data_IF_808540875492
#
_entry.id   IF_808540875492
#
_cell.length_a   1.000
_cell.length_b   1.000
_cell.length_c   1.000
_cell.angle_alpha   90.00
_cell.angle_beta   90.00
_cell.angle_gamma   90.00
#
_symmetry.space_group_name_H-M   'P 1'
#
loop_
_entity.id
_entity.type
_entity.pdbx_description
1 polymer ?
#
# COMPACT_ATOMS: atom_id res chain seq x y z
N UNK A 1 66.13 -17.70 -2.74
CA UNK A 1 65.47 -16.93 -2.97
C UNK A 1 63.88 -17.08 -3.28
N UNK A 2 63.16 -16.65 -2.44
CA UNK A 2 62.11 -17.00 -1.58
C UNK A 2 60.97 -16.60 -2.99
N UNK A 3 59.80 -17.79 -3.31
CA UNK A 3 58.70 -17.18 -3.30
C UNK A 3 57.61 -17.93 -2.57
N UNK A 4 57.21 -16.46 -1.66
CA UNK A 4 55.79 -16.46 -1.26
C UNK A 4 55.50 -15.45 -1.71
N UNK A 5 54.29 -15.86 -1.68
CA UNK A 5 52.72 -14.75 -2.33
C UNK A 5 52.09 -15.20 -3.82
N UNK A 6 51.04 -15.62 -3.56
CA UNK A 6 49.96 -15.54 -4.54
C UNK A 6 48.96 -17.00 -3.74
N UNK A 7 48.62 -17.45 -2.46
CA UNK A 7 48.01 -17.94 -2.39
C UNK A 7 46.52 -17.12 -1.06
N UNK A 8 46.74 -15.74 -1.04
CA UNK A 8 45.62 -15.02 -0.51
C UNK A 8 44.45 -14.63 -1.38
N UNK A 9 45.34 -14.62 -2.97
CA UNK A 9 44.09 -13.37 -3.50
C UNK A 9 42.50 -14.46 -4.16
N UNK A 10 42.85 -15.89 -4.42
CA UNK A 10 41.74 -16.71 -4.60
C UNK A 10 40.30 -17.15 -4.30
N UNK A 11 41.05 -17.42 -3.04
CA UNK A 11 39.61 -17.92 -1.63
C UNK A 11 38.98 -16.70 -1.29
N UNK A 12 39.72 -15.31 -1.40
CA UNK A 12 39.02 -14.09 -0.97
C UNK A 12 37.89 -13.40 -2.29
N UNK A 13 38.30 -13.92 -3.58
CA UNK A 13 37.53 -13.13 -4.97
C UNK A 13 36.30 -15.00 -5.00
N UNK A 14 36.81 -15.91 -4.41
CA UNK A 14 35.84 -16.95 -4.77
C UNK A 14 34.96 -16.18 -3.87
N UNK A 15 34.62 -16.18 -2.56
CA UNK A 15 34.08 -15.70 -1.42
C UNK A 15 33.45 -14.50 -1.65
N UNK A 16 33.28 -13.79 -3.02
CA UNK A 16 33.04 -12.39 -2.85
C UNK A 16 32.32 -12.77 -3.80
N UNK A 17 32.37 -13.64 -5.18
CA UNK A 17 31.45 -13.78 -6.39
C UNK A 17 30.55 -14.67 -5.55
N UNK A 18 30.84 -15.57 -4.31
CA UNK A 18 29.59 -16.68 -3.60
C UNK A 18 28.68 -15.41 -3.01
N UNK A 19 29.29 -14.65 -2.60
CA UNK A 19 28.43 -13.68 -1.63
C UNK A 19 27.15 -12.85 -2.37
N UNK A 20 27.92 -12.02 -3.93
CA UNK A 20 27.36 -11.69 -4.88
C UNK A 20 26.03 -12.12 -5.31
N UNK A 21 26.58 -14.26 -5.51
CA UNK A 21 25.61 -14.81 -6.45
C UNK A 21 24.30 -14.88 -5.14
N UNK A 22 24.78 -15.21 -3.61
CA UNK A 22 23.70 -15.57 -2.77
C UNK A 22 22.91 -14.15 -2.82
N UNK A 23 23.37 -12.89 -2.60
CA UNK A 23 22.75 -11.60 -2.82
C UNK A 23 21.97 -11.26 -3.91
N UNK A 24 22.45 -11.35 -5.23
CA UNK A 24 21.55 -11.40 -6.23
C UNK A 24 20.57 -12.59 -6.71
N UNK A 25 20.58 -13.97 -5.90
CA UNK A 25 19.48 -14.66 -6.07
C UNK A 25 18.68 -14.33 -4.69
N UNK A 26 18.57 -13.58 -3.44
CA UNK A 26 17.23 -12.96 -2.95
C UNK A 26 16.79 -11.57 -2.88
N UNK A 27 17.56 -11.03 -3.90
CA UNK A 27 16.84 -10.07 -4.47
C UNK A 27 16.25 -9.88 -5.61
N UNK A 28 16.01 -10.97 -6.41
CA UNK A 28 15.73 -11.78 -7.72
C UNK A 28 14.34 -12.77 -6.72
N UNK A 29 14.30 -13.53 -5.66
CA UNK A 29 13.49 -13.47 -4.90
C UNK A 29 12.58 -12.66 -4.66
N UNK A 30 12.87 -11.91 -3.84
CA UNK A 30 12.28 -11.04 -3.20
C UNK A 30 11.37 -9.91 -4.56
N UNK A 31 11.84 -9.55 -6.02
CA UNK A 31 11.27 -9.01 -6.86
C UNK A 31 10.09 -9.84 -7.35
N UNK A 32 9.99 -11.21 -7.57
CA UNK A 32 9.48 -11.91 -7.83
C UNK A 32 8.24 -12.52 -6.97
N UNK A 33 8.17 -12.12 -5.70
CA UNK A 33 7.55 -12.21 -4.91
C UNK A 33 6.66 -10.86 -4.98
N UNK A 34 7.28 -9.69 -5.20
CA UNK A 34 6.24 -8.51 -5.30
C UNK A 34 5.43 -8.15 -6.74
N UNK A 35 6.23 -9.09 -7.28
CA UNK A 35 5.37 -8.97 -8.81
C UNK A 35 3.40 -9.63 -8.39
N UNK A 36 3.25 -10.92 -8.10
CA UNK A 36 2.07 -10.97 -7.49
C UNK A 36 1.38 -9.94 -6.39
N UNK A 37 2.04 -9.41 -5.76
CA UNK A 37 1.62 -8.34 -4.37
C UNK A 37 1.32 -7.08 -5.34
N UNK A 38 1.74 -6.78 -6.45
CA UNK A 38 1.13 -5.43 -7.07
C UNK A 38 0.15 -5.91 -8.14
N UNK A 39 -0.71 -6.85 -8.48
CA UNK A 39 -1.16 -7.41 -9.33
C UNK A 39 -2.35 -7.35 -8.85
N UNK A 40 -2.17 -7.89 -7.02
CA UNK A 40 -3.44 -7.69 -6.07
C UNK A 40 -3.52 -6.27 -5.66
N UNK A 41 -2.67 -5.84 -5.53
CA UNK A 41 -3.02 -4.43 -5.08
C UNK A 41 -3.65 -3.58 -6.33
N UNK A 42 -3.27 -3.94 -7.62
CA UNK A 42 -3.90 -3.06 -8.60
C UNK A 42 -5.77 -3.77 -8.96
N UNK A 43 -5.98 -4.96 -8.44
CA UNK A 43 -6.69 -4.88 -8.15
C UNK A 43 -8.02 -4.38 -6.93
N UNK A 44 -7.24 -4.27 -5.90
CA UNK A 44 -7.89 -3.84 -4.23
C UNK A 44 -8.29 -1.97 -5.28
N UNK A 45 -6.96 -1.44 -5.83
CA UNK A 45 -7.37 -0.13 -6.33
C UNK A 45 -8.35 -0.11 -7.26
N UNK A 46 -8.48 -0.80 -8.33
CA UNK A 46 -9.41 -0.88 -9.14
C UNK A 46 -11.16 -1.14 -8.65
N UNK A 47 -11.18 -1.61 -6.99
CA UNK A 47 -12.30 -1.74 -6.71
C UNK A 47 -12.74 -0.09 -5.99
N UNK A 48 -11.58 0.21 -5.19
CA UNK A 48 -11.37 1.75 -4.62
C UNK A 48 -11.71 2.43 -5.72
N UNK A 49 -11.06 2.62 -6.61
CA UNK A 49 -11.57 4.13 -8.10
C UNK A 49 -12.85 3.74 -8.27
N UNK A 50 -13.84 2.17 -8.30
CA UNK A 50 -14.64 2.46 -8.81
C UNK A 50 -16.02 3.01 -7.80
N UNK A 51 -15.28 2.46 -6.78
CA UNK A 51 -16.67 3.42 -5.69
C UNK A 51 -16.04 4.85 -5.72
N UNK A 52 -14.86 5.22 -5.62
CA UNK A 52 -15.04 6.61 -5.55
C UNK A 52 -15.48 7.30 -6.75
N UNK A 53 -15.51 6.88 -8.17
CA UNK A 53 -15.60 7.55 -9.27
C UNK A 53 -17.21 7.67 -9.65
N UNK A 54 -17.74 6.84 -8.53
CA UNK A 54 -19.31 6.42 -8.62
C UNK A 54 -19.90 6.80 -7.52
N UNK A 55 -19.14 7.72 -6.54
CA UNK A 55 -20.00 8.40 -5.48
C UNK A 55 -19.32 9.64 -5.46
N UNK A 56 -18.70 10.18 -6.28
CA UNK A 56 -18.22 11.84 -6.65
C UNK A 56 -18.78 12.57 -7.63
N UNK A 57 -19.66 11.77 -7.99
CA UNK A 57 -20.94 12.57 -8.96
C UNK A 57 -22.44 13.40 -7.89
N UNK A 58 -22.74 12.04 -7.54
CA UNK A 58 -23.29 12.26 -6.11
C UNK A 58 -23.47 13.23 -5.45
N UNK A 59 -22.21 12.56 -4.29
CA UNK A 59 -21.53 13.92 -3.34
C UNK A 59 -21.54 15.13 -3.80
N UNK A 60 -21.01 15.41 -5.50
CA UNK A 60 -20.95 16.82 -5.78
C UNK A 60 -22.12 17.30 -6.16
N UNK A 61 -23.19 17.14 -6.85
CA UNK A 61 -24.09 17.57 -6.79
C UNK A 61 -25.34 17.85 -5.73
N UNK A 62 -24.76 17.22 -4.57
CA UNK A 62 -25.67 17.21 -3.84
C UNK A 62 -25.03 18.17 -2.46
N UNK A 63 -23.92 18.40 -2.70
CA UNK A 63 -22.97 19.19 -2.13
C UNK A 63 -23.24 20.61 -2.67
N UNK A 64 -23.47 21.13 -4.05
CA UNK A 64 -23.98 22.17 -4.33
C UNK A 64 -25.50 22.54 -4.09
N UNK A 65 -26.24 21.43 -4.63
CA UNK A 65 -27.71 22.04 -3.80
C UNK A 65 -27.99 21.84 -2.32
N UNK A 66 -27.24 21.82 -1.57
CA UNK A 66 -27.14 21.52 0.10
C UNK A 66 -27.45 20.82 0.45
N UNK A 67 -27.46 20.05 0.33
CA UNK A 67 -28.44 18.69 0.78
C UNK A 67 -27.30 17.49 1.54
N UNK A 68 -26.89 17.92 2.53
CA UNK A 68 -26.12 17.36 3.35
C UNK A 68 -26.81 16.19 4.11
N UNK A 69 -27.84 15.99 4.26
CA UNK A 69 -28.15 14.30 4.81
C UNK A 69 -27.61 13.33 3.51
N UNK A 70 -28.09 14.17 2.44
CA UNK A 70 -27.62 13.28 1.38
C UNK A 70 -26.32 12.51 1.17
N UNK A 71 -25.34 13.63 1.54
CA UNK A 71 -23.92 13.42 1.47
C UNK A 71 -23.28 12.89 2.60
N UNK A 72 -23.78 12.77 3.79
CA UNK A 72 -23.92 11.91 4.86
C UNK A 72 -24.00 10.45 4.38
N UNK A 73 -25.30 10.14 3.91
CA UNK A 73 -25.76 9.05 3.44
C UNK A 73 -24.96 8.56 2.34
N UNK A 74 -24.70 8.98 0.98
CA UNK A 74 -23.78 8.35 0.67
C UNK A 74 -22.69 8.17 0.91
N UNK A 75 -21.71 8.95 1.67
CA UNK A 75 -20.46 8.70 2.79
C UNK A 75 -20.41 7.71 3.38
N UNK A 76 -21.15 7.14 4.29
CA UNK A 76 -22.16 5.80 5.18
C UNK A 76 -21.64 4.85 4.29
N UNK A 77 -22.28 4.49 2.81
CA UNK A 77 -22.49 3.61 2.11
C UNK A 77 -21.32 3.39 1.39
N UNK A 78 -20.46 4.09 1.05
CA UNK A 78 -19.22 4.66 0.23
C UNK A 78 -18.35 3.63 1.27
N UNK A 79 -18.14 4.61 2.51
CA UNK A 79 -17.17 3.85 3.52
C UNK A 79 -17.44 2.37 3.79
N UNK A 80 -19.03 1.93 4.04
CA UNK A 80 -18.72 0.47 4.31
C UNK A 80 -18.67 -0.29 3.28
N UNK A 81 -18.82 0.01 1.59
CA UNK A 81 -18.31 -0.19 0.81
C UNK A 81 -16.61 -0.81 0.78
N UNK A 82 -15.76 0.39 0.71
CA UNK A 82 -14.41 0.18 1.07
C UNK A 82 -14.19 -0.38 1.77
N UNK A 83 -14.57 -0.43 2.85
CA UNK A 83 -14.07 -1.27 3.89
C UNK A 83 -14.30 -2.83 3.73
N UNK A 84 -15.71 -3.17 3.03
CA UNK A 84 -15.82 -4.27 2.73
C UNK A 84 -14.52 -4.74 1.94
N UNK A 85 -14.56 -4.29 0.40
CA UNK A 85 -13.26 -4.61 -0.37
C UNK A 85 -12.34 -4.68 0.48
N UNK A 86 -11.79 -3.46 1.60
CA UNK A 86 -10.51 -3.53 2.51
C UNK A 86 -10.44 -5.30 3.21
N UNK A 87 -11.28 -5.44 3.42
CA UNK A 87 -11.37 -6.99 4.29
C UNK A 87 -11.28 -8.06 3.99
N UNK A 88 -12.44 -7.67 2.35
CA UNK A 88 -12.11 -9.22 1.08
C UNK A 88 -10.73 -9.25 0.67
N UNK A 89 -9.81 -8.34 0.27
CA UNK A 89 -8.83 -8.56 -0.45
C UNK A 89 -7.66 -8.51 0.93
N UNK A 90 -7.48 -8.13 2.18
CA UNK A 90 -7.11 -8.68 3.19
C UNK A 90 -6.66 -10.06 3.27
N UNK A 91 -8.33 -10.29 4.12
CA UNK A 91 -8.80 -11.36 4.48
C UNK A 91 -7.82 -12.93 3.82
N UNK A 92 -7.83 -13.16 2.87
CA UNK A 92 -7.35 -14.26 1.97
C UNK A 92 -5.79 -14.02 1.69
N UNK A 93 -5.22 -12.88 1.57
CA UNK A 93 -4.28 -12.23 1.63
C UNK A 93 -2.89 -12.79 2.61
N UNK A 94 -3.91 -12.62 4.16
CA UNK A 94 -3.17 -12.97 5.05
C UNK A 94 -3.15 -14.62 5.52
N UNK A 95 -4.67 -15.12 5.14
CA UNK A 95 -4.93 -16.62 5.54
C UNK A 95 -4.08 -17.67 4.71
N UNK A 96 -4.31 -17.06 3.27
CA UNK A 96 -3.76 -17.94 2.63
C UNK A 96 -2.76 -17.49 1.30
N UNK A 97 -1.48 -16.85 1.90
CA UNK A 97 -0.38 -16.06 1.18
C UNK A 97 -0.08 -16.90 -0.12
N UNK A 98 0.25 -17.73 -0.06
CA UNK A 98 1.43 -19.16 -0.57
C UNK A 98 -0.31 -19.42 -2.14
N UNK A 99 -1.17 -19.02 -1.59
CA UNK A 99 -1.92 -19.18 -3.21
C UNK A 99 -2.28 -18.08 -3.68
N UNK A 100 -1.74 -16.83 -3.54
CA UNK A 100 -1.40 -15.55 -4.49
C UNK A 100 -0.28 -15.94 -5.19
N UNK A 101 0.75 -16.60 -4.69
CA UNK A 101 1.88 -17.49 -5.28
C UNK A 101 2.01 -18.25 -6.24
N UNK A 102 1.25 -19.10 -6.43
CA UNK A 102 0.79 -20.23 -7.18
C UNK A 102 -0.56 -19.77 -7.91
N UNK A 103 -0.67 -18.49 -8.37
CA UNK A 103 -1.76 -18.01 -9.30
C UNK A 103 -0.96 -17.24 -10.35
N UNK A 104 -0.44 -16.82 -9.74
CA UNK A 104 0.85 -15.98 -10.80
C UNK A 104 2.15 -16.37 -11.32
N UNK A 105 2.38 -17.63 -10.66
CA UNK A 105 3.75 -17.95 -11.47
C UNK A 105 3.92 -19.60 -10.03
N UNK A 106 4.83 -20.32 -11.00
CA UNK A 106 5.38 -21.47 -10.72
C UNK A 106 6.48 -21.27 -9.31
N UNK A 107 6.19 -21.10 -8.21
CA UNK A 107 7.34 -20.87 -7.23
C UNK A 107 8.16 -21.54 -6.88
N UNK A 108 9.94 -21.60 -6.41
CA UNK A 108 10.66 -22.29 -5.69
C UNK A 108 10.55 -22.45 -4.39
N UNK A 109 10.90 -23.34 -4.09
CA UNK A 109 11.03 -23.56 -2.75
C UNK A 109 11.43 -22.34 -1.61
N UNK A 110 12.67 -21.11 -2.35
CA UNK A 110 13.00 -20.20 -1.44
C UNK A 110 11.76 -19.01 -1.64
N UNK A 111 11.25 -19.09 -2.54
CA UNK A 111 10.42 -18.36 -2.53
C UNK A 111 9.12 -18.83 -1.78
N UNK A 112 8.69 -19.95 -1.45
CA UNK A 112 7.73 -20.44 -1.04
C UNK A 112 7.96 -20.02 0.76
N UNK A 113 9.05 -20.37 1.24
CA UNK A 113 9.69 -19.91 2.24
C UNK A 113 9.15 -18.34 3.12
N UNK A 114 9.86 -17.52 1.91
CA UNK A 114 9.97 -15.85 1.86
C UNK A 114 8.52 -15.56 2.18
N UNK A 115 7.56 -15.85 0.83
CA UNK A 115 6.91 -15.64 0.41
C UNK A 115 5.20 -15.13 1.49
N UNK A 116 4.99 -16.35 2.68
CA UNK A 116 3.94 -16.12 3.71
C UNK A 116 4.46 -14.66 3.88
N UNK A 117 5.49 -14.27 4.93
CA UNK A 117 5.86 -13.17 5.62
C UNK A 117 5.66 -12.22 4.91
N UNK A 118 6.49 -12.16 3.87
CA UNK A 118 6.19 -10.60 2.95
C UNK A 118 5.16 -10.17 2.38
N UNK A 119 4.06 -11.21 2.00
CA UNK A 119 2.60 -10.85 1.72
C UNK A 119 1.39 -10.72 3.36
N UNK A 120 2.36 -11.43 4.12
CA UNK A 120 1.14 -11.04 4.75
C UNK A 120 1.35 -9.60 5.87
N UNK A 121 2.92 -9.10 5.43
CA UNK A 121 3.27 -7.88 6.34
C UNK A 121 2.59 -6.77 5.10
N UNK A 122 2.84 -6.75 3.72
CA UNK A 122 1.73 -6.52 2.79
C UNK A 122 0.82 -5.78 2.89
N UNK A 123 -0.47 -7.19 2.82
CA UNK A 123 -1.58 -7.33 2.97
C UNK A 123 -2.15 -6.12 3.53
N UNK A 124 -1.68 -6.29 4.54
CA UNK A 124 -2.40 -5.19 6.33
C UNK A 124 -2.73 -3.50 5.06
N UNK A 125 -1.87 -3.43 4.49
CA UNK A 125 -2.02 -2.22 3.32
C UNK A 125 -3.48 -2.29 2.56
N UNK A 126 -3.73 -2.89 2.39
CA UNK A 126 -4.81 -3.65 1.63
C UNK A 126 -6.16 -3.42 2.63
N UNK A 127 -6.14 -3.37 3.69
CA UNK A 127 -7.32 -2.88 4.28
C UNK A 127 -7.60 -1.09 4.58
N UNK A 128 -6.48 -0.53 4.55
CA UNK A 128 -6.68 1.35 4.34
C UNK A 128 -6.92 1.29 3.00
N UNK A 129 -6.00 0.92 2.03
CA UNK A 129 -5.72 1.30 0.65
C UNK A 129 -7.33 2.10 0.15
N UNK A 130 -8.45 1.30 0.01
CA UNK A 130 -9.28 1.73 -0.58
C UNK A 130 -10.23 2.87 0.19
N UNK A 131 -9.94 3.21 1.49
CA UNK A 131 -9.84 4.20 2.15
C UNK A 131 -9.59 5.23 1.71
N UNK A 132 -8.01 5.00 1.81
CA UNK A 132 -7.06 6.73 1.14
C UNK A 132 -8.03 6.96 -0.20
N UNK A 133 -7.99 5.80 -1.04
CA UNK A 133 -8.31 6.51 -2.65
C UNK A 133 -9.59 6.74 -2.42
N UNK A 134 -10.80 6.45 -1.90
CA UNK A 134 -11.75 6.63 -1.46
C UNK A 134 -11.92 8.43 -0.48
N UNK A 135 -11.14 8.57 0.17
CA UNK A 135 -11.05 9.82 0.96
C UNK A 135 -10.63 10.91 -0.57
N UNK A 136 -9.69 10.40 -1.23
CA UNK A 136 -8.95 11.73 -2.27
C UNK A 136 -10.71 12.15 -3.42
N UNK A 137 -11.05 10.90 -3.80
CA UNK A 137 -12.85 11.15 -4.32
C UNK A 137 -13.34 12.13 -3.73
N UNK A 138 -13.31 11.99 -2.45
CA UNK A 138 -14.69 12.86 -1.33
C UNK A 138 -14.11 13.90 -0.94
N UNK A 139 -13.02 14.86 -1.16
CA UNK A 139 -12.41 15.70 -0.82
C UNK A 139 -12.31 16.58 -2.13
N UNK A 140 -12.67 15.99 -3.54
CA UNK A 140 -12.80 16.51 -4.45
C UNK A 140 -14.12 16.62 -4.46
N UNK A 141 -15.01 16.08 -4.42
CA UNK A 141 -16.61 16.46 -4.39
C UNK A 141 -16.90 17.42 -3.81
N UNK A 142 -17.04 17.50 -2.43
CA UNK A 142 -16.74 18.49 -1.55
C UNK A 142 -15.77 19.62 -1.85
N UNK A 143 -15.14 19.95 -3.17
CA UNK A 143 -13.96 21.33 -3.07
C UNK A 143 -13.14 21.86 -2.29
N UNK A 144 -12.75 20.48 -1.54
CA UNK A 144 -11.47 20.40 -0.81
C UNK A 144 -10.15 20.11 -1.76
N UNK A 145 -9.57 20.49 -2.62
CA UNK A 145 -8.72 20.41 -3.37
C UNK A 145 -7.77 20.26 -2.53
N UNK A 146 -6.81 21.08 -1.67
CA UNK A 146 -5.71 21.52 -0.82
C UNK A 146 -6.02 19.78 -0.06
N UNK A 147 -6.61 18.91 0.40
CA UNK A 147 -6.84 18.20 0.92
C UNK A 147 -6.83 16.89 0.26
N UNK A 148 -7.36 16.37 -0.94
CA UNK A 148 -7.03 15.57 -1.95
C UNK A 148 -5.77 15.62 -2.50
N UNK A 149 -5.28 16.65 -2.47
CA UNK A 149 -3.98 16.93 -3.19
C UNK A 149 -3.15 16.22 -1.97
N UNK A 150 -2.68 17.02 -0.41
CA UNK A 150 -2.03 16.15 0.43
C UNK A 150 -2.30 14.72 0.57
N UNK A 151 -3.39 13.87 0.26
CA UNK A 151 -4.04 12.37 0.53
C UNK A 151 -2.53 11.89 -0.43
N UNK A 152 -3.07 12.48 -1.56
CA UNK A 152 -2.68 11.64 -2.70
C UNK A 152 -1.00 12.14 -2.88
N UNK A 153 -0.37 13.01 -2.42
CA UNK A 153 1.22 13.56 -2.49
C UNK A 153 1.56 12.27 -1.63
N UNK A 154 0.95 12.96 -0.25
CA UNK A 154 1.78 12.06 0.64
C UNK A 154 2.06 10.55 0.68
N UNK A 155 0.55 9.89 0.16
CA UNK A 155 0.80 8.67 0.24
C UNK A 155 1.39 8.58 -0.88
N UNK A 156 1.30 8.80 -2.44
CA UNK A 156 2.07 8.69 -3.37
C UNK A 156 3.68 8.75 -3.71
N UNK A 157 4.07 9.52 -2.88
CA UNK A 157 5.06 10.23 -2.92
C UNK A 157 6.18 10.04 -1.78
N UNK A 158 5.87 11.00 -0.86
CA UNK A 158 6.29 12.14 0.14
C UNK A 158 6.95 10.68 1.53
N UNK A 159 5.57 10.11 1.95
CA UNK A 159 5.51 9.29 3.01
C UNK A 159 6.00 8.26 2.67
N UNK A 160 5.91 7.42 1.11
CA UNK A 160 5.80 5.91 0.97
C UNK A 160 7.45 6.04 0.32
N UNK A 161 7.79 7.48 -0.30
CA UNK A 161 8.92 7.40 -0.92
C UNK A 161 10.45 7.40 0.48
N UNK A 162 10.33 8.60 1.39
CA UNK A 162 10.82 8.61 2.53
C UNK A 162 11.28 7.17 3.49
N UNK A 163 9.94 6.40 3.56
CA UNK A 163 10.09 5.01 4.12
C UNK A 163 10.69 4.16 3.34
N UNK A 164 10.03 3.76 2.08
CA UNK A 164 11.67 2.96 1.14
C UNK A 164 12.62 3.12 1.18
N UNK A 165 13.08 4.23 1.67
CA UNK A 165 14.49 4.83 1.93
C UNK A 165 15.26 4.54 2.74
N UNK A 166 14.28 4.91 3.92
CA UNK A 166 14.72 5.14 5.28
C UNK A 166 14.76 3.44 6.05
N UNK A 167 13.55 3.14 6.29
CA UNK A 167 13.25 1.70 7.00
C UNK A 167 14.41 0.88 6.62
N UNK A 168 15.28 0.38 5.42
CA UNK A 168 15.94 -0.34 5.22
C UNK A 168 17.28 -0.18 5.95
N UNK A 169 17.37 1.64 5.90
CA UNK A 169 19.03 1.61 6.43
C UNK A 169 18.85 2.06 8.18
N UNK A 170 17.54 2.07 8.86
CA UNK A 170 17.16 1.77 10.14
C UNK A 170 17.32 0.80 10.53
N UNK A 171 16.18 -0.35 9.82
CA UNK A 171 15.87 -1.19 10.47
C UNK A 171 16.04 -2.75 9.89
N UNK A 172 17.07 -2.59 8.85
CA UNK A 172 17.79 -3.41 7.80
C UNK A 172 16.57 -3.77 6.77
N UNK A 173 16.71 -4.72 5.67
CA UNK A 173 16.45 -5.18 4.35
C UNK A 173 14.70 -5.21 4.45
N UNK A 174 14.53 -6.35 5.43
CA UNK A 174 13.00 -6.51 5.26
C UNK A 174 12.32 -5.93 6.36
N UNK A 175 12.34 -4.99 6.81
CA UNK A 175 11.60 -3.63 6.94
C UNK A 175 10.76 -3.11 5.69
N UNK A 176 11.52 -3.14 4.82
CA UNK A 176 11.24 -2.57 3.82
C UNK A 176 9.64 -2.69 3.42
N UNK A 177 9.19 -4.00 3.40
CA UNK A 177 7.61 -4.57 3.16
C UNK A 177 6.61 -3.72 4.08
N UNK A 178 6.66 -3.19 5.75
CA UNK A 178 6.03 -2.37 6.19
C UNK A 178 5.89 -1.22 5.40
N UNK A 179 6.90 -0.56 4.83
CA UNK A 179 6.90 0.93 4.30
C UNK A 179 5.48 1.37 3.90
N UNK A 180 4.51 0.18 3.02
CA UNK A 180 3.72 0.53 2.63
C UNK A 180 2.03 0.36 3.47
N UNK A 181 2.08 -0.85 4.49
CA UNK A 181 1.19 0.03 5.69
C UNK A 181 1.57 0.81 6.75
N UNK A 182 2.37 1.48 6.97
CA UNK A 182 2.85 2.45 7.26
C UNK A 182 2.27 3.87 6.47
N UNK A 183 2.49 3.96 5.42
CA UNK A 183 2.48 5.16 4.86
C UNK A 183 0.43 4.93 4.56
N UNK A 184 0.17 3.94 4.03
CA UNK A 184 -1.93 4.02 4.19
C UNK A 184 -2.07 4.01 5.83
N UNK A 185 -1.66 3.76 6.66
CA UNK A 185 -1.87 4.15 8.13
C UNK A 185 -1.51 5.50 8.15
N UNK A 186 -0.90 5.82 8.51
CA UNK A 186 -0.46 7.95 8.56
C UNK A 186 -1.37 8.76 7.36
N UNK A 187 -1.56 7.99 6.38
CA UNK A 187 -2.54 8.72 5.68
C UNK A 187 -3.86 8.73 5.82
N UNK A 188 -4.45 7.25 6.41
CA UNK A 188 -5.49 6.86 7.01
C UNK A 188 -6.22 8.17 7.97
N UNK A 189 -5.03 7.84 8.68
CA UNK A 189 -5.11 8.92 9.83
C UNK A 189 -5.80 10.30 9.42
N UNK A 190 -4.72 11.27 8.85
CA UNK A 190 -4.69 12.37 8.01
C UNK A 190 -6.38 12.44 7.42
N UNK A 191 -6.85 11.42 6.28
CA UNK A 191 -8.23 11.55 5.93
C UNK A 191 -8.89 11.74 6.69
N UNK A 192 -8.96 10.68 7.81
CA UNK A 192 -10.39 10.43 8.35
C UNK A 192 -10.11 11.80 9.50
N UNK A 193 -9.01 12.53 10.01
CA UNK A 193 -9.37 13.55 10.74
C UNK A 193 -9.83 14.18 9.85
N UNK A 194 -9.66 14.67 8.33
CA UNK A 194 -10.01 15.65 7.25
C UNK A 194 -11.69 15.35 7.50
N UNK A 195 -11.93 14.56 6.81
CA UNK A 195 -13.26 13.72 6.55
C UNK A 195 -14.41 14.31 7.31
N UNK A 196 -14.25 14.11 9.59
CA UNK A 196 -14.74 14.08 10.48
C UNK A 196 -14.50 15.80 10.61
N UNK A 197 -13.40 16.07 9.83
CA UNK A 197 -13.25 17.70 10.35
C UNK A 197 -14.93 18.38 9.44
N UNK A 198 -14.49 17.91 8.37
CA UNK A 198 -15.42 18.80 7.03
C UNK A 198 -16.54 18.60 7.51
N UNK A 199 -17.24 17.21 7.54
CA UNK A 199 -18.71 16.15 7.77
C UNK A 199 -19.42 17.38 9.15
N UNK A 200 -18.57 17.85 10.01
CA UNK A 200 -18.54 18.87 11.33
C UNK A 200 -19.17 19.68 10.80
N UNK A 201 -18.38 20.71 9.92
CA UNK A 201 -19.06 21.88 9.44
C UNK A 201 -19.85 21.85 8.36
N UNK A 202 -20.47 20.60 7.63
CA UNK A 202 -21.41 21.14 7.06
C UNK A 202 -22.48 20.58 7.93
N UNK A 203 -22.74 19.60 9.30
CA UNK A 203 -23.93 19.71 10.37
C UNK A 203 -24.00 21.31 10.84
N UNK A 204 -23.09 21.76 11.03
CA UNK A 204 -22.92 23.34 11.67
C UNK A 204 -23.80 24.44 10.79
N UNK A 205 -23.78 23.82 9.26
CA UNK A 205 -24.54 24.78 7.98
C UNK A 205 -25.62 24.60 8.21
N UNK A 206 -26.20 23.48 8.31
CA UNK A 206 -27.45 22.63 8.26
C UNK A 206 -28.78 22.98 9.97
N UNK A 207 -27.73 23.18 11.03
CA UNK A 207 -28.46 24.06 12.02
C UNK A 207 -28.87 25.28 12.15
#
# INVERSE_FOLDING_TARGET
STKRGSGMSADGEDDRYFTAAVIGSAILAALAIYSPIINVSTFVQCCAYSVGQASQPIISTNFGAGKEARIRETLRYALWTVVFFGVFWTAPSVACPNLYIRIFMSPTETILAMAPAIIRAYAISFLLLPFNIFSTYYFQAILQPKAAFIVSVARGLVISGALILMLPLLAGADSLWFAMPITELVTAVYAAACIRRYTARLDAKAA
#
